data_IF_698875634494
#
_entry.id   IF_698875634494
#
_cell.length_a   1.000
_cell.length_b   1.000
_cell.length_c   1.000
_cell.angle_alpha   90.00
_cell.angle_beta   90.00
_cell.angle_gamma   90.00
#
_symmetry.space_group_name_H-M   'P 1'
#
loop_
_entity.id
_entity.type
_entity.pdbx_description
1 polymer ?
#
# COMPACT_ATOMS: atom_id res chain seq x y z
N UNK A 1 -38.34 -22.92 -47.75
CA UNK A 1 -39.27 -23.12 -46.05
C UNK A 1 -38.61 -24.30 -45.38
N UNK A 2 -38.14 -23.68 -43.99
CA UNK A 2 -37.40 -22.74 -43.22
C UNK A 2 -36.50 -23.34 -42.72
N UNK A 3 -35.61 -22.74 -42.99
CA UNK A 3 -34.27 -22.62 -41.84
C UNK A 3 -33.65 -23.44 -40.36
N UNK A 4 -32.57 -23.97 -40.67
CA UNK A 4 -31.82 -24.23 -39.24
C UNK A 4 -30.91 -23.46 -38.57
N UNK A 5 -30.92 -23.19 -37.63
CA UNK A 5 -29.69 -22.27 -37.00
C UNK A 5 -28.65 -22.46 -37.08
N UNK A 6 -27.31 -22.02 -37.07
CA UNK A 6 -26.45 -22.26 -36.78
C UNK A 6 -26.39 -22.25 -35.26
N UNK A 7 -25.71 -23.30 -34.68
CA UNK A 7 -25.26 -23.14 -32.90
C UNK A 7 -24.29 -22.01 -32.96
N UNK A 8 -24.26 -20.79 -32.49
CA UNK A 8 -23.40 -20.29 -31.47
C UNK A 8 -22.73 -20.40 -30.70
N UNK A 9 -21.23 -21.13 -31.35
CA UNK A 9 -20.63 -21.74 -30.10
C UNK A 9 -19.67 -20.83 -29.27
N UNK A 10 -20.07 -20.78 -28.05
CA UNK A 10 -19.59 -20.21 -26.95
C UNK A 10 -18.12 -20.06 -27.01
N UNK A 11 -17.49 -18.70 -26.92
CA UNK A 11 -16.11 -18.20 -26.65
C UNK A 11 -16.32 -17.22 -25.47
N UNK A 12 -16.23 -18.12 -24.26
CA UNK A 12 -15.65 -17.37 -23.07
C UNK A 12 -14.35 -17.79 -23.06
N UNK A 13 -13.91 -16.33 -23.58
CA UNK A 13 -12.29 -16.09 -22.97
C UNK A 13 -12.05 -15.92 -21.70
N UNK A 14 -11.55 -17.15 -21.19
CA UNK A 14 -10.80 -17.31 -19.83
C UNK A 14 -10.11 -16.06 -19.30
N UNK A 15 -10.24 -15.02 -19.44
CA UNK A 15 -9.15 -14.26 -19.18
C UNK A 15 -9.04 -13.89 -17.05
N UNK A 16 -7.90 -13.75 -16.62
CA UNK A 16 -7.65 -13.66 -15.46
C UNK A 16 -7.68 -14.75 -14.23
N UNK A 17 -6.69 -15.82 -14.23
CA UNK A 17 -6.10 -16.46 -12.81
C UNK A 17 -4.81 -16.31 -12.83
N UNK A 18 -4.19 -14.88 -12.93
CA UNK A 18 -2.62 -14.87 -12.62
C UNK A 18 -2.73 -13.83 -11.42
N UNK A 19 -2.79 -14.31 -10.12
CA UNK A 19 -2.08 -13.29 -9.06
C UNK A 19 -2.88 -13.81 -7.84
N UNK A 20 -3.05 -15.13 -7.40
CA UNK A 20 -2.72 -15.52 -5.76
C UNK A 20 -1.77 -15.26 -5.44
N UNK A 21 -2.32 -14.54 -4.10
CA UNK A 21 -1.54 -14.64 -2.94
C UNK A 21 0.50 -14.10 -2.80
N UNK A 22 -0.02 -12.86 -2.94
CA UNK A 22 1.81 -11.92 -2.17
C UNK A 22 1.76 -10.77 -1.55
N UNK A 23 0.54 -11.51 -0.09
CA UNK A 23 0.11 -10.61 1.07
C UNK A 23 0.95 -11.10 2.20
N UNK A 24 2.39 -10.61 2.30
CA UNK A 24 2.79 -11.03 3.52
C UNK A 24 3.77 -9.97 4.51
N UNK A 25 3.63 -8.59 4.34
CA UNK A 25 3.99 -7.40 5.00
C UNK A 25 2.90 -6.33 5.50
N UNK A 26 1.95 -6.46 4.84
CA UNK A 26 0.87 -5.18 5.48
C UNK A 26 0.56 -5.39 7.04
N UNK A 27 0.33 -6.10 7.44
CA UNK A 27 -0.02 -7.28 9.10
C UNK A 27 0.45 -6.11 10.25
N UNK A 28 1.88 -5.88 10.03
CA UNK A 28 3.07 -5.39 11.61
C UNK A 28 2.69 -4.14 11.71
N UNK A 29 2.17 -3.28 10.63
CA UNK A 29 2.48 -1.78 10.70
C UNK A 29 1.36 -1.15 11.48
N UNK A 30 0.42 -1.46 11.55
CA UNK A 30 -0.51 -0.98 12.45
C UNK A 30 -0.95 -0.82 13.85
N UNK A 31 0.03 -1.82 14.17
CA UNK A 31 -0.34 -2.14 15.90
C UNK A 31 0.93 -0.86 16.43
N UNK A 32 1.89 -0.49 15.55
CA UNK A 32 2.68 0.80 16.30
C UNK A 32 2.14 1.64 16.35
N UNK A 33 1.15 2.22 15.64
CA UNK A 33 0.42 3.34 15.28
C UNK A 33 -0.33 4.04 16.64
N UNK A 34 -0.84 3.05 17.60
CA UNK A 34 -1.40 3.60 18.42
C UNK A 34 -0.79 3.87 19.51
N UNK A 35 -0.14 3.72 19.77
CA UNK A 35 1.30 3.98 21.13
C UNK A 35 2.16 5.08 20.33
N UNK A 36 1.73 5.93 19.52
CA UNK A 36 2.51 6.77 19.11
C UNK A 36 1.84 8.59 19.01
N UNK A 37 0.26 8.50 19.21
CA UNK A 37 -0.38 9.31 19.41
C UNK A 37 0.13 10.54 20.56
N UNK A 38 0.77 10.24 21.60
CA UNK A 38 0.89 10.96 22.95
C UNK A 38 2.18 11.70 23.00
N UNK A 39 3.27 11.58 22.03
CA UNK A 39 4.18 11.76 21.75
C UNK A 39 4.87 13.22 20.57
N UNK A 40 3.74 14.63 21.16
CA UNK A 40 3.29 15.49 20.40
C UNK A 40 4.48 16.18 20.47
N UNK A 41 4.99 15.86 21.49
CA UNK A 41 6.68 16.26 21.67
C UNK A 41 7.99 15.74 21.63
N UNK A 42 8.04 14.37 21.14
CA UNK A 42 9.27 13.25 20.93
C UNK A 42 10.06 13.76 19.68
N UNK A 43 11.08 13.25 20.20
CA UNK A 43 12.56 13.88 19.64
C UNK A 43 12.14 12.56 17.94
N UNK A 44 12.66 13.36 16.92
CA UNK A 44 12.78 12.45 15.75
C UNK A 44 12.92 10.81 15.87
N UNK A 45 11.88 9.98 15.36
CA UNK A 45 11.49 8.78 15.24
C UNK A 45 13.21 8.35 14.58
N UNK A 46 14.61 7.92 15.56
CA UNK A 46 15.64 7.63 14.44
C UNK A 46 15.21 6.12 13.83
N UNK A 47 15.56 6.06 12.24
CA UNK A 47 14.97 4.17 11.68
C UNK A 47 15.47 4.28 10.71
N UNK A 48 16.19 3.00 10.50
CA UNK A 48 16.87 2.53 9.32
C UNK A 48 16.30 3.09 8.25
N UNK A 49 17.45 3.10 6.92
CA UNK A 49 16.81 3.40 5.81
C UNK A 49 16.14 2.53 4.80
N UNK A 50 16.34 1.17 5.16
CA UNK A 50 15.38 0.17 4.79
C UNK A 50 14.07 0.05 5.22
N UNK A 51 13.46 0.41 6.66
CA UNK A 51 12.11 0.62 7.26
C UNK A 51 11.68 2.04 6.90
N UNK A 52 12.10 3.26 6.28
CA UNK A 52 11.73 4.55 6.43
C UNK A 52 11.08 4.21 4.69
N UNK A 53 11.97 3.55 3.68
CA UNK A 53 11.86 3.11 2.66
C UNK A 53 10.04 2.23 2.06
N UNK A 54 10.78 1.43 3.46
CA UNK A 54 9.11 0.36 3.33
C UNK A 54 7.75 1.12 4.02
N UNK A 55 7.93 2.13 4.85
CA UNK A 55 6.80 2.97 5.28
C UNK A 55 6.67 3.43 4.27
N UNK A 56 7.17 4.57 3.49
CA UNK A 56 7.50 5.02 2.32
C UNK A 56 6.89 4.54 1.34
N UNK A 57 6.79 3.82 0.53
CA UNK A 57 6.65 2.91 -0.11
C UNK A 57 5.11 2.48 0.45
N UNK A 58 5.04 1.97 1.37
CA UNK A 58 3.44 1.34 1.69
C UNK A 58 2.38 2.68 1.50
N UNK A 59 2.92 4.03 2.12
CA UNK A 59 2.23 5.36 1.91
C UNK A 59 1.39 5.32 0.61
N UNK A 60 2.77 4.86 -0.56
CA UNK A 60 2.27 5.45 -2.26
C UNK A 60 1.65 3.95 -2.74
N UNK A 61 1.82 3.45 -2.33
CA UNK A 61 0.63 2.12 -2.81
C UNK A 61 -1.05 2.15 -2.16
N UNK A 62 -0.93 2.57 -0.71
CA UNK A 62 -2.46 3.00 -0.64
C UNK A 62 -3.02 4.05 -1.43
N UNK A 63 -2.71 5.14 -1.82
CA UNK A 63 -2.80 6.54 -2.58
C UNK A 63 -2.66 5.70 -4.23
N UNK A 64 -2.14 5.01 -4.61
CA UNK A 64 -2.49 4.50 -5.92
C UNK A 64 -3.99 3.35 -5.80
N UNK A 65 -4.11 2.53 -5.26
CA UNK A 65 -5.04 1.53 -4.48
C UNK A 65 -6.24 2.53 -4.31
N UNK A 66 -6.10 3.63 -3.51
CA UNK A 66 -7.45 4.01 -3.57
C UNK A 66 -7.50 5.24 -4.73
N UNK A 67 -6.90 5.47 -5.64
CA UNK A 67 -6.94 6.06 -6.63
C UNK A 67 -7.57 5.14 -7.83
N UNK A 68 -7.41 4.17 -7.80
CA UNK A 68 -7.98 2.72 -8.81
C UNK A 68 -9.16 2.19 -7.69
N UNK A 69 -9.58 2.50 -7.14
CA UNK A 69 -10.73 2.55 -6.17
C UNK A 69 -11.74 3.36 -6.33
N UNK A 70 -11.23 4.64 -6.59
CA UNK A 70 -11.99 5.84 -6.32
C UNK A 70 -12.26 5.31 -8.13
N UNK A 71 -12.20 5.33 -9.24
CA UNK A 71 -12.33 5.32 -10.74
C UNK A 71 -13.43 4.39 -10.79
N UNK A 72 -13.24 2.82 -9.47
CA UNK A 72 -14.29 2.32 -10.33
C UNK A 72 -15.42 1.64 -9.44
N UNK A 73 -15.22 3.29 -8.72
CA UNK A 73 -17.06 3.46 -7.57
C UNK A 73 -18.08 3.72 -9.15
N UNK A 74 -17.48 5.00 -9.94
CA UNK A 74 -18.34 4.76 -11.76
C UNK A 74 -19.49 4.01 -11.59
N UNK A 75 -18.62 2.96 -11.60
CA UNK A 75 -18.77 1.70 -12.83
C UNK A 75 -19.80 1.07 -12.09
N UNK A 76 -20.06 1.24 -10.83
CA UNK A 76 -21.32 0.13 -9.75
C UNK A 76 -22.71 0.97 -9.93
N UNK A 77 -23.43 0.33 -10.16
CA UNK A 77 -24.73 0.10 -10.30
C UNK A 77 -25.24 0.34 -9.27
N UNK A 78 -25.37 -0.42 -7.79
CA UNK A 78 -25.56 -0.61 -6.81
C UNK A 78 -25.00 0.72 -5.87
N UNK A 79 -26.22 1.45 -5.06
CA UNK A 79 -25.83 2.94 -4.57
C UNK A 79 -25.21 2.31 -2.86
N UNK A 80 -25.63 1.18 -2.31
CA UNK A 80 -24.48 0.66 -1.53
C UNK A 80 -23.67 0.12 -1.60
N UNK A 81 -22.76 -1.15 -2.58
CA UNK A 81 -21.56 -0.59 -3.49
C UNK A 81 -20.68 0.25 -3.43
N UNK A 82 -21.49 1.38 -3.84
CA UNK A 82 -20.59 2.97 -3.99
C UNK A 82 -20.73 3.90 -3.04
N UNK A 83 -20.91 3.37 -1.91
CA UNK A 83 -21.24 3.69 -0.73
C UNK A 83 -20.34 3.40 0.03
N UNK A 84 -20.03 1.61 0.52
CA UNK A 84 -18.81 1.54 1.05
C UNK A 84 -17.67 1.39 0.38
N UNK A 85 -17.66 1.73 -1.04
CA UNK A 85 -16.06 1.53 -1.44
C UNK A 85 -15.68 2.80 -2.07
N UNK A 86 -16.49 4.08 -1.61
CA UNK A 86 -15.92 5.37 -0.92
C UNK A 86 -15.65 5.19 0.29
N UNK A 87 -15.82 4.61 1.29
CA UNK A 87 -15.28 4.46 2.68
C UNK A 87 -14.17 3.99 2.38
N UNK A 88 -13.90 2.71 1.87
CA UNK A 88 -13.07 2.33 1.53
C UNK A 88 -11.60 3.14 1.02
N UNK A 89 -11.96 3.94 0.20
CA UNK A 89 -10.65 5.31 -0.19
C UNK A 89 -10.68 5.86 0.66
N UNK A 90 -11.53 6.56 1.58
CA UNK A 90 -11.42 7.51 2.57
C UNK A 90 -10.63 6.96 3.72
N UNK A 91 -10.72 5.31 3.79
CA UNK A 91 -10.23 4.62 4.82
C UNK A 91 -8.94 4.15 4.50
N UNK A 92 -8.51 3.88 3.21
CA UNK A 92 -7.12 3.86 2.26
C UNK A 92 -6.29 5.45 2.58
N UNK A 93 -6.95 6.61 2.08
CA UNK A 93 -6.42 7.98 2.32
C UNK A 93 -5.60 8.44 3.38
N UNK A 94 -6.75 7.61 4.24
CA UNK A 94 -6.84 8.75 5.61
C UNK A 94 -5.26 7.40 6.53
N UNK A 95 -5.24 6.26 6.19
CA UNK A 95 -3.73 5.75 6.53
C UNK A 95 -2.72 6.43 5.83
N UNK A 96 -2.52 6.72 4.32
CA UNK A 96 -1.62 7.31 3.77
C UNK A 96 -1.17 8.44 4.41
N UNK A 97 -2.05 8.99 4.89
CA UNK A 97 -1.88 10.67 5.28
C UNK A 97 -0.89 10.52 6.79
N UNK A 98 -1.45 9.30 7.35
CA UNK A 98 -0.72 8.95 8.84
C UNK A 98 0.37 8.54 8.41
N UNK A 99 0.81 7.43 7.43
CA UNK A 99 1.97 7.24 7.55
C UNK A 99 2.90 8.45 6.87
N UNK A 100 2.22 9.12 6.03
CA UNK A 100 3.43 10.51 5.65
C UNK A 100 3.08 11.42 6.69
N UNK A 101 2.29 11.57 7.90
CA UNK A 101 2.96 12.40 8.94
C UNK A 101 3.64 11.11 9.68
N UNK A 102 4.00 10.05 9.63
CA UNK A 102 5.00 8.91 10.33
C UNK A 102 6.11 9.71 9.72
N UNK A 103 6.76 9.56 8.57
CA UNK A 103 7.70 9.47 7.92
C UNK A 103 8.42 10.95 7.71
N UNK A 104 7.36 12.70 8.39
CA UNK A 104 7.90 13.68 8.55
C UNK A 104 8.71 13.39 9.99
N UNK A 105 8.41 12.80 10.88
CA UNK A 105 8.80 12.59 12.35
C UNK A 105 10.25 11.77 12.35
N UNK A 106 10.69 10.94 10.97
CA UNK A 106 11.36 9.91 10.76
C UNK A 106 12.72 10.64 10.60
N UNK A 107 14.03 10.42 11.20
CA UNK A 107 15.27 10.24 10.97
C UNK A 107 15.77 9.34 10.54
N UNK A 108 16.32 9.07 9.28
CA UNK A 108 17.42 7.80 8.93
C UNK A 108 18.61 7.97 9.92
N UNK A 109 18.97 6.68 10.47
CA UNK A 109 20.22 6.46 11.66
C UNK A 109 21.25 6.90 10.41
N UNK A 110 21.90 7.73 10.54
CA UNK A 110 23.13 7.83 10.10
C UNK A 110 24.29 6.15 10.87
N UNK A 111 24.36 5.09 9.86
CA UNK A 111 25.26 4.54 10.30
C UNK A 111 26.42 5.18 10.27
N UNK A 112 26.85 5.32 11.30
CA UNK A 112 28.31 6.06 11.46
C UNK A 112 28.73 4.72 11.96
N UNK A 113 29.60 4.51 10.13
CA UNK A 113 30.68 3.73 10.46
C UNK A 113 31.80 3.98 10.92
N UNK A 114 31.91 3.59 12.17
CA UNK A 114 33.21 4.22 12.65
C UNK A 114 34.62 3.64 11.53
N UNK A 115 35.51 4.80 11.85
CA UNK A 115 36.67 4.56 10.97
C UNK A 115 37.32 2.95 11.11
N UNK A 116 36.93 1.80 12.38
CA UNK A 116 37.04 0.79 11.76
C UNK A 116 37.66 0.17 10.30
N UNK A 117 36.64 0.36 9.67
CA UNK A 117 36.33 -0.14 8.29
C UNK A 117 37.51 -0.02 7.15
N UNK A 118 38.32 1.01 7.45
CA UNK A 118 38.95 1.22 7.03
C UNK A 118 40.60 0.75 6.90
N UNK A 119 40.86 -0.20 7.85
CA UNK A 119 42.23 -1.08 8.31
C UNK A 119 42.01 -2.11 8.04
N UNK A 120 40.71 -2.90 7.11
CA UNK A 120 40.55 -4.24 6.04
C UNK A 120 40.95 -4.27 4.86
N UNK A 121 40.91 -3.27 4.07
CA UNK A 121 41.21 -2.83 2.60
C UNK A 121 42.61 -2.31 2.09
N UNK A 122 43.90 -2.42 3.35
CA UNK A 122 44.95 -2.58 3.24
C UNK A 122 46.01 -4.11 3.73
N UNK A 123 44.78 -5.07 2.98
CA UNK A 123 46.26 -6.37 3.69
C UNK A 123 45.53 -6.98 2.22
#
# INVERSE_FOLDING_TARGET
>A
MPQKAASLNQRVGSVISRDAVRFPIIVQVTTFLSTMRDTMRSEPLHVSARFHAAVFTAAIELEQQAALDEQMISTFENADQRRRHRLLVDAQLLRAFKLREMIKQMRIREDHFGPAQKARSQR
#
